data_IF_470317251725
#
_entry.id   IF_470317251725
#
_cell.length_a   1.000
_cell.length_b   1.000
_cell.length_c   1.000
_cell.angle_alpha   90.00
_cell.angle_beta   90.00
_cell.angle_gamma   90.00
#
_symmetry.space_group_name_H-M   'P 1'
#
loop_
_entity.id
_entity.type
_entity.pdbx_description
1 polymer ?
#
# COMPACT_ATOMS: atom_id res chain seq x y z
N UNK A 1 -19.49 -13.98 18.34
CA UNK A 1 -19.30 -14.30 17.22
C UNK A 1 -19.56 -15.84 17.17
N UNK A 2 -19.20 -16.80 17.91
CA UNK A 2 -19.53 -18.53 17.93
C UNK A 2 -21.26 -18.94 17.07
N UNK A 3 -22.19 -17.80 17.67
CA UNK A 3 -23.36 -18.08 17.26
C UNK A 3 -23.70 -16.84 16.08
N UNK A 4 -23.13 -16.53 15.99
CA UNK A 4 -23.06 -15.57 14.55
C UNK A 4 -22.49 -16.36 13.65
N UNK A 5 -21.74 -16.94 13.51
CA UNK A 5 -20.86 -17.64 12.63
C UNK A 5 -21.74 -19.08 12.13
N UNK A 6 -22.17 -19.37 13.53
CA UNK A 6 -22.92 -20.63 13.10
C UNK A 6 -24.35 -20.37 12.12
N UNK A 7 -25.01 -19.59 12.75
CA UNK A 7 -26.29 -19.02 12.42
C UNK A 7 -26.16 -18.27 10.98
N UNK A 8 -25.06 -17.72 10.68
CA UNK A 8 -24.85 -17.03 9.21
C UNK A 8 -24.24 -18.64 8.43
N UNK A 9 -23.40 -19.21 8.69
CA UNK A 9 -23.06 -20.55 8.05
C UNK A 9 -24.34 -21.46 7.56
N UNK A 10 -25.03 -21.54 8.48
CA UNK A 10 -26.15 -22.22 8.13
C UNK A 10 -27.49 -21.47 7.31
N UNK A 11 -27.79 -20.37 7.29
CA UNK A 11 -28.69 -19.65 6.84
C UNK A 11 -27.98 -18.77 5.43
N UNK A 12 -27.45 -18.28 5.85
CA UNK A 12 -26.34 -17.05 4.59
C UNK A 12 -25.38 -17.66 3.69
N UNK A 13 -24.89 -18.59 3.71
CA UNK A 13 -24.14 -19.63 3.13
C UNK A 13 -23.71 -19.40 1.24
N UNK A 14 -24.92 -18.72 0.99
CA UNK A 14 -25.66 -18.49 -0.65
C UNK A 14 -24.97 -16.99 -0.87
N UNK A 15 -24.75 -16.13 -0.20
CA UNK A 15 -24.47 -15.05 0.27
C UNK A 15 -23.18 -14.72 0.68
N UNK A 16 -21.76 -15.16 0.86
CA UNK A 16 -21.04 -15.30 1.35
C UNK A 16 -20.31 -13.58 1.69
N UNK A 17 -21.14 -12.51 1.22
CA UNK A 17 -20.81 -11.70 1.81
C UNK A 17 -21.62 -11.04 2.61
N UNK A 18 -22.86 -11.71 2.66
CA UNK A 18 -23.77 -11.09 4.01
C UNK A 18 -23.76 -11.97 5.25
N UNK A 19 -23.40 -13.04 4.45
CA UNK A 19 -22.72 -14.08 5.97
C UNK A 19 -21.59 -13.25 6.67
N UNK A 20 -21.12 -12.64 6.32
CA UNK A 20 -19.32 -11.97 6.98
C UNK A 20 -20.35 -11.09 7.83
N UNK A 21 -20.99 -9.93 6.94
CA UNK A 21 -21.90 -8.96 7.72
C UNK A 21 -22.32 -9.14 8.94
N UNK A 22 -23.20 -10.67 9.31
CA UNK A 22 -23.49 -11.17 10.48
C UNK A 22 -22.87 -11.26 11.41
N UNK A 23 -21.29 -11.54 11.10
CA UNK A 23 -20.38 -12.25 12.01
C UNK A 23 -20.44 -11.31 13.27
N UNK A 24 -20.51 -10.12 13.27
CA UNK A 24 -20.98 -8.77 14.20
C UNK A 24 -21.79 -8.07 14.94
N UNK A 25 -22.62 -8.80 14.19
CA UNK A 25 -24.04 -8.34 14.88
C UNK A 25 -24.55 -8.57 15.93
N UNK A 26 -24.87 -7.67 17.29
CA UNK A 26 -24.65 -7.24 18.48
C UNK A 26 -23.59 -7.50 19.38
N UNK A 27 -22.44 -7.55 18.68
CA UNK A 27 -21.21 -7.89 19.25
C UNK A 27 -20.46 -6.04 19.15
N UNK A 28 -20.66 -5.51 18.53
CA UNK A 28 -19.80 -4.30 18.19
C UNK A 28 -19.08 -4.00 17.62
N UNK A 29 -18.46 -3.15 16.44
CA UNK A 29 -17.28 -3.36 15.89
C UNK A 29 -16.25 -2.63 16.66
N UNK A 30 -15.77 -2.14 17.85
CA UNK A 30 -14.87 -1.91 18.66
C UNK A 30 -15.07 -2.63 19.71
N UNK A 31 -14.97 -4.01 19.93
CA UNK A 31 -14.94 -5.02 20.43
C UNK A 31 -14.23 -6.39 20.31
N UNK A 32 -14.04 -6.29 18.58
CA UNK A 32 -13.31 -7.32 18.19
C UNK A 32 -13.71 -6.93 16.46
N UNK A 33 -12.29 -7.27 16.03
CA UNK A 33 -12.06 -7.08 14.96
C UNK A 33 -11.77 -8.40 13.91
N UNK A 34 -12.26 -8.46 13.07
CA UNK A 34 -12.44 -9.73 11.99
C UNK A 34 -11.50 -9.14 10.89
N UNK A 35 -10.11 -9.88 11.21
CA UNK A 35 -8.97 -8.98 10.47
C UNK A 35 -8.61 -10.45 8.78
N UNK A 36 -9.20 -11.08 8.84
CA UNK A 36 -9.27 -12.62 8.13
C UNK A 36 -10.06 -13.55 8.02
N UNK A 37 -10.08 -13.74 6.92
CA UNK A 37 -11.72 -14.96 6.65
C UNK A 37 -11.52 -15.34 5.24
N UNK A 38 -11.86 -16.81 5.17
CA UNK A 38 -11.83 -17.82 4.27
C UNK A 38 -12.46 -19.06 4.54
N UNK A 39 -13.50 -19.10 3.33
CA UNK A 39 -13.97 -20.17 3.03
C UNK A 39 -13.87 -21.70 1.56
N UNK A 40 -13.85 -22.57 2.20
CA UNK A 40 -13.11 -23.73 1.17
C UNK A 40 -14.35 -24.62 1.05
N UNK A 41 -14.49 -25.29 -0.02
CA UNK A 41 -15.48 -26.60 -0.14
C UNK A 41 -16.70 -26.23 -1.24
N UNK A 42 -17.40 -27.23 -1.58
CA UNK A 42 -18.50 -27.30 -2.96
C UNK A 42 -19.61 -25.84 -3.05
N UNK A 43 -20.44 -25.63 -1.37
CA UNK A 43 -21.07 -24.63 -1.47
C UNK A 43 -20.51 -23.07 -1.95
N UNK A 44 -19.06 -22.98 -1.81
CA UNK A 44 -18.34 -21.99 -1.66
C UNK A 44 -17.62 -21.77 -3.34
N UNK A 45 -17.88 -22.94 -3.86
CA UNK A 45 -16.87 -23.02 -5.49
C UNK A 45 -17.04 -21.60 -5.55
N UNK A 46 -17.92 -20.42 -5.91
CA UNK A 46 -17.88 -19.74 -6.90
C UNK A 46 -17.22 -18.56 -5.93
N UNK A 47 -16.91 -17.92 -4.51
CA UNK A 47 -16.06 -17.43 -4.25
C UNK A 47 -14.75 -17.07 -4.34
N UNK A 48 -14.55 -15.92 -4.31
CA UNK A 48 -13.12 -15.53 -4.35
C UNK A 48 -12.71 -14.95 -2.90
N UNK A 49 -11.87 -15.58 -2.21
CA UNK A 49 -11.28 -15.17 -0.99
C UNK A 49 -11.05 -14.08 -0.76
N UNK A 50 -10.17 -13.38 -1.50
CA UNK A 50 -9.50 -12.11 -2.01
C UNK A 50 -10.60 -11.13 -2.20
N UNK A 51 -11.48 -11.39 -2.38
CA UNK A 51 -12.90 -9.85 -2.26
C UNK A 51 -13.82 -10.47 -0.94
N UNK A 52 -13.57 -11.84 -0.60
CA UNK A 52 -13.86 -11.97 0.86
C UNK A 52 -13.43 -10.54 2.20
N UNK A 53 -11.75 -11.19 1.77
CA UNK A 53 -11.09 -10.53 2.45
C UNK A 53 -11.09 -8.52 2.30
N UNK A 54 -11.21 -8.04 1.27
CA UNK A 54 -11.59 -7.18 0.87
C UNK A 54 -13.15 -6.21 1.35
N UNK A 55 -13.87 -7.21 1.28
CA UNK A 55 -15.08 -6.95 1.63
C UNK A 55 -14.79 -6.49 3.35
N UNK A 56 -14.38 -7.30 4.12
CA UNK A 56 -13.90 -6.81 5.52
C UNK A 56 -12.98 -5.53 5.92
N UNK A 57 -12.30 -5.22 4.91
CA UNK A 57 -12.18 -3.73 4.75
C UNK A 57 -13.28 -2.70 4.22
N UNK A 58 -13.76 -2.92 3.77
CA UNK A 58 -15.65 -2.23 2.86
C UNK A 58 -16.62 -1.95 4.00
N UNK A 59 -16.71 -3.00 5.18
CA UNK A 59 -17.45 -3.20 6.33
C UNK A 59 -16.98 -2.19 7.54
N UNK A 60 -15.37 -2.20 7.66
CA UNK A 60 -15.04 -1.99 8.40
C UNK A 60 -15.18 -2.57 9.52
N UNK A 61 -14.64 -3.79 9.41
CA UNK A 61 -14.03 -4.89 10.25
C UNK A 61 -12.75 -5.34 10.57
N UNK A 62 -11.48 -4.63 9.62
CA UNK A 62 -10.18 -4.51 9.72
C UNK A 62 -10.01 -3.26 9.04
N UNK A 63 -9.39 -2.58 9.52
CA UNK A 63 -8.74 -1.60 8.95
C UNK A 63 -7.51 -1.89 7.53
N UNK A 64 -7.21 -2.61 7.76
CA UNK A 64 -6.21 -3.37 6.39
C UNK A 64 -6.35 -5.10 6.00
N UNK A 65 -6.25 -5.44 5.28
CA UNK A 65 -5.89 -7.05 4.67
C UNK A 65 -4.79 -7.35 4.11
N UNK A 66 -4.02 -8.53 4.10
CA UNK A 66 -3.08 -8.71 3.63
C UNK A 66 -3.21 -9.84 2.48
N UNK A 67 -2.19 -9.64 1.46
CA UNK A 67 -2.07 -10.61 0.26
C UNK A 67 -0.86 -11.21 0.46
N UNK A 68 -0.18 -12.12 -0.06
CA UNK A 68 0.86 -12.94 -0.30
C UNK A 68 1.25 -12.22 -1.52
N UNK A 69 2.70 -12.79 -1.34
CA UNK A 69 3.33 -12.62 -3.22
C UNK A 69 2.19 -13.25 -4.14
N UNK A 70 1.59 -14.45 -4.25
CA UNK A 70 0.93 -15.50 -4.79
C UNK A 70 -0.82 -15.00 -4.93
N UNK A 71 -0.83 -13.37 -4.50
CA UNK A 71 -2.72 -13.81 -3.92
C UNK A 71 -3.38 -13.94 -3.36
N UNK A 72 -2.79 -15.02 -2.41
CA UNK A 72 -3.53 -15.88 -1.25
C UNK A 72 -3.76 -14.60 -0.23
N UNK A 73 -4.95 -14.53 0.19
CA UNK A 73 -4.72 -13.62 1.83
C UNK A 73 -4.14 -14.53 2.86
N UNK A 74 -3.67 -13.48 3.78
CA UNK A 74 -2.22 -14.07 4.76
C UNK A 74 -3.31 -12.86 6.32
N UNK A 75 -3.01 -13.50 7.22
CA UNK A 75 -3.29 -13.34 8.38
C UNK A 75 -2.62 -12.09 9.33
N UNK A 76 -2.69 -11.32 8.93
CA UNK A 76 -1.50 -10.23 9.18
C UNK A 76 -0.41 -10.01 10.37
N UNK A 77 -1.28 -10.16 11.35
CA UNK A 77 -0.91 -10.12 12.78
C UNK A 77 0.34 -11.51 12.95
N UNK A 78 0.29 -12.91 11.72
CA UNK A 78 1.20 -13.41 11.77
C UNK A 78 2.23 -13.25 10.94
N UNK A 79 1.91 -12.92 9.67
CA UNK A 79 2.70 -12.91 8.58
C UNK A 79 3.64 -11.73 8.81
N UNK A 80 4.07 -10.89 9.40
CA UNK A 80 4.93 -9.50 9.60
C UNK A 80 4.96 -9.35 10.78
N UNK A 81 4.65 -10.36 11.81
CA UNK A 81 5.53 -10.44 13.35
C UNK A 81 6.34 -10.78 13.43
N UNK A 82 7.44 -9.88 14.29
CA UNK A 82 8.76 -9.61 14.34
C UNK A 82 9.48 -9.32 13.18
N UNK A 83 8.75 -8.91 12.22
CA UNK A 83 9.87 -8.66 10.67
C UNK A 83 10.04 -7.38 10.54
N UNK A 84 11.37 -6.95 9.75
CA UNK A 84 11.39 -5.65 9.09
C UNK A 84 10.88 -5.72 7.98
N UNK A 85 9.58 -4.51 7.84
CA UNK A 85 8.82 -4.55 7.08
C UNK A 85 9.33 -3.15 6.01
N UNK A 86 9.31 -3.50 4.61
CA UNK A 86 9.41 -2.07 3.61
C UNK A 86 8.26 -2.04 2.61
N UNK A 87 7.46 -0.86 2.82
CA UNK A 87 6.16 -0.33 2.73
C UNK A 87 5.81 0.60 1.26
N UNK A 88 5.63 0.14 0.05
CA UNK A 88 5.35 1.47 -0.86
C UNK A 88 3.99 1.26 -1.00
N UNK A 89 3.33 3.24 -0.99
CA UNK A 89 1.57 3.17 -1.29
C UNK A 89 1.76 3.62 -2.67
N UNK A 90 0.57 3.18 -2.94
CA UNK A 90 0.69 3.37 -4.83
C UNK A 90 -0.51 3.03 -5.06
N UNK A 91 -1.24 3.78 -6.20
CA UNK A 91 -2.38 3.45 -7.11
C UNK A 91 -1.56 2.05 -7.61
N UNK A 92 -0.70 1.93 -8.31
CA UNK A 92 -0.46 0.55 -8.87
C UNK A 92 -1.35 -0.37 -10.10
N UNK A 93 -1.64 0.79 -11.06
CA UNK A 93 -2.77 0.56 -12.26
C UNK A 93 -2.20 1.56 -12.92
N UNK A 94 -1.10 0.65 -13.92
CA UNK A 94 -0.51 -0.57 -13.08
C UNK A 94 0.71 -0.07 -12.54
N UNK A 95 1.08 -1.00 -12.04
CA UNK A 95 2.98 -1.45 -11.35
C UNK A 95 4.07 -0.88 -11.97
N UNK A 96 4.95 -0.44 -11.76
CA UNK A 96 5.86 0.51 -12.89
C UNK A 96 7.07 -0.18 -12.67
N UNK A 97 8.36 0.13 -13.90
CA UNK A 97 9.16 0.01 -13.46
C UNK A 97 9.82 1.21 -12.32
N UNK A 98 9.08 2.14 -12.43
CA UNK A 98 9.79 3.38 -10.87
C UNK A 98 9.39 2.40 -9.64
N UNK A 99 8.46 2.38 -9.74
CA UNK A 99 7.97 1.61 -8.54
C UNK A 99 9.02 0.47 -8.10
N UNK A 100 9.39 -0.47 -8.38
CA UNK A 100 10.09 -1.50 -8.38
C UNK A 100 11.49 -1.00 -7.99
N UNK A 101 11.80 0.17 -8.79
CA UNK A 101 13.49 0.42 -9.10
C UNK A 101 13.53 0.94 -7.73
N UNK A 102 12.20 2.14 -7.08
CA UNK A 102 12.04 2.89 -5.74
C UNK A 102 12.33 1.63 -4.64
N UNK A 103 11.72 0.94 -4.98
CA UNK A 103 11.20 0.08 -3.58
C UNK A 103 12.98 -0.93 -3.87
N UNK A 104 13.50 -1.77 -4.33
CA UNK A 104 14.84 -2.10 -4.42
C UNK A 104 15.70 -1.20 -4.06
N UNK A 105 16.06 -0.01 -4.45
CA UNK A 105 16.90 0.74 -3.89
C UNK A 105 17.03 1.09 -2.23
N UNK A 106 15.69 1.50 -2.09
CA UNK A 106 15.16 1.60 -0.78
C UNK A 106 15.26 0.23 0.25
N UNK A 107 15.35 -0.75 -0.28
CA UNK A 107 15.66 -2.07 0.32
C UNK A 107 16.94 -2.49 0.81
N UNK A 108 17.97 -1.50 -0.65
CA UNK A 108 19.10 -2.29 -0.58
C UNK A 108 19.68 -0.84 0.56
N UNK A 109 19.03 -0.09 0.93
CA UNK A 109 19.71 0.95 1.77
C UNK A 109 18.96 0.54 2.98
N UNK A 110 17.55 0.21 3.31
CA UNK A 110 17.27 -0.38 4.29
C UNK A 110 17.77 -1.57 4.83
N UNK A 111 17.96 -2.49 4.26
CA UNK A 111 19.24 -3.40 5.25
C UNK A 111 20.53 -3.52 5.06
N UNK A 112 21.46 -2.13 4.72
CA UNK A 112 22.26 -1.50 5.23
C UNK A 112 22.78 -0.69 6.44
N UNK A 113 21.67 -0.20 6.63
CA UNK A 113 21.33 0.84 7.72
C UNK A 113 20.73 0.13 9.09
N UNK A 114 20.26 -1.72 8.84
CA UNK A 114 20.54 -2.67 9.65
C UNK A 114 21.47 -2.57 10.94
N UNK A 115 22.86 -2.46 10.03
CA UNK A 115 24.16 -3.02 10.48
C UNK A 115 24.62 -4.42 10.34
N UNK A 116 25.70 -4.28 10.48
CA UNK A 116 26.35 -6.17 10.52
C UNK A 116 26.29 -6.95 11.48
N UNK A 117 25.51 -6.21 12.75
CA UNK A 117 25.50 -7.19 13.67
C UNK A 117 23.95 -8.39 13.97
N UNK A 118 23.42 -8.32 12.79
CA UNK A 118 22.07 -9.35 12.20
C UNK A 118 22.34 -9.24 11.19
N UNK A 119 22.06 -10.92 11.39
CA UNK A 119 21.63 -11.59 9.97
C UNK A 119 20.32 -11.23 9.44
N UNK A 120 20.18 -10.23 9.27
CA UNK A 120 18.78 -9.57 8.90
C UNK A 120 18.25 -10.33 7.34
N UNK A 121 17.52 -10.79 8.42
CA UNK A 121 16.09 -11.53 7.28
C UNK A 121 15.63 -10.98 6.51
N UNK A 122 15.50 -11.32 5.18
CA UNK A 122 15.55 -10.25 4.16
C UNK A 122 13.70 -9.57 4.70
N UNK A 123 13.64 -7.77 4.18
CA UNK A 123 12.56 -6.95 5.03
C UNK A 123 11.33 -7.30 3.94
N UNK A 124 10.16 -8.20 4.15
CA UNK A 124 8.83 -8.07 4.10
C UNK A 124 8.52 -6.98 3.31
N UNK A 125 8.63 -7.33 1.57
CA UNK A 125 8.41 -5.75 0.90
C UNK A 125 6.65 -6.07 0.43
N UNK A 126 6.25 -4.83 0.94
CA UNK A 126 4.48 -4.44 1.01
C UNK A 126 4.09 -3.77 -0.30
N UNK A 127 3.58 -4.01 -1.02
CA UNK A 127 2.80 -2.87 -2.08
C UNK A 127 1.73 -2.36 -1.30
N UNK A 128 1.33 -1.28 -0.86
CA UNK A 128 -0.01 -0.61 -0.38
C UNK A 128 -1.15 -0.15 -0.99
N UNK A 129 -2.11 -0.45 -1.30
CA UNK A 129 -3.52 0.18 -2.12
C UNK A 129 -4.75 0.88 -0.91
N UNK A 130 -4.58 2.16 -1.02
CA UNK A 130 -5.57 2.25 -0.44
C UNK A 130 -6.85 1.93 -0.69
N UNK A 131 -8.21 2.05 -0.18
CA UNK A 131 -9.49 1.70 -0.95
C UNK A 131 -9.89 3.34 -1.41
N UNK A 132 -9.59 4.15 -0.75
CA UNK A 132 -9.62 5.38 -1.48
C UNK A 132 -9.30 5.57 -3.19
N UNK A 133 -8.24 4.54 -3.19
CA UNK A 133 -8.17 4.38 -5.33
C UNK A 133 -8.91 3.38 -5.81
N UNK A 134 -10.07 2.83 -5.31
CA UNK A 134 -10.59 1.95 -6.11
C UNK A 134 -11.90 2.40 -5.66
N UNK A 135 -12.26 3.83 -6.60
CA UNK A 135 -13.26 3.87 -6.80
C UNK A 135 -14.48 3.31 -6.68
N UNK A 136 -14.94 2.22 -7.11
CA UNK A 136 -16.25 1.51 -7.74
C UNK A 136 -16.28 0.39 -6.35
N UNK A 137 -17.42 0.55 -5.63
CA UNK A 137 -17.52 -0.63 -4.81
C UNK A 137 -18.48 -1.92 -5.54
N UNK A 138 -18.68 -1.83 -6.67
CA UNK A 138 -19.44 -2.58 -7.50
C UNK A 138 -18.59 -3.68 -8.10
N UNK A 139 -19.04 -4.52 -9.18
CA UNK A 139 -18.25 -5.36 -9.87
C UNK A 139 -16.80 -4.67 -10.77
N UNK A 140 -16.99 -4.14 -11.66
CA UNK A 140 -15.58 -3.66 -11.75
C UNK A 140 -15.13 -2.68 -10.91
N UNK A 141 -15.15 -2.54 -9.79
CA UNK A 141 -14.09 -2.30 -8.87
C UNK A 141 -13.31 -3.53 -8.33
N UNK A 142 -14.65 -4.98 -8.36
CA UNK A 142 -13.88 -6.10 -7.59
C UNK A 142 -12.83 -6.40 -9.09
N UNK A 143 -13.44 -6.48 -10.68
CA UNK A 143 -12.13 -6.83 -11.28
C UNK A 143 -10.89 -6.03 -11.55
N UNK A 144 -10.78 -4.62 -11.43
CA UNK A 144 -10.08 -3.52 -11.28
C UNK A 144 -8.95 -4.17 -9.86
N UNK A 145 -9.27 -4.33 -9.09
CA UNK A 145 -8.77 -4.65 -7.48
C UNK A 145 -8.02 -6.08 -7.91
N UNK A 146 -9.08 -6.94 -8.57
CA UNK A 146 -8.16 -8.19 -8.48
C UNK A 146 -6.99 -8.29 -9.33
N UNK A 147 -7.18 -7.35 -10.61
CA UNK A 147 -6.10 -7.58 -11.71
C UNK A 147 -5.10 -6.74 -10.87
N UNK A 148 -5.33 -5.59 -9.89
CA UNK A 148 -3.83 -5.10 -9.32
C UNK A 148 -3.05 -6.10 -8.59
N UNK A 149 -4.12 -7.25 -8.00
CA UNK A 149 -3.27 -7.86 -7.07
C UNK A 149 -2.82 -9.05 -7.43
N UNK A 150 -3.11 -9.37 -8.82
CA UNK A 150 -2.76 -10.05 -9.97
C UNK A 150 -1.30 -9.57 -10.88
N UNK A 151 -1.09 -8.62 -10.81
CA UNK A 151 0.06 -7.31 -11.32
C UNK A 151 0.89 -7.41 -10.64
N UNK A 152 0.51 -7.06 -8.93
CA UNK A 152 1.50 -7.18 -8.30
C UNK A 152 2.17 -8.59 -7.47
N UNK A 153 1.61 -9.61 -7.72
CA UNK A 153 1.84 -10.86 -7.53
C UNK A 153 2.48 -11.02 -8.81
N UNK A 154 2.75 -10.85 -9.73
CA UNK A 154 3.55 -11.45 -10.66
C UNK A 154 5.11 -10.90 -10.76
N UNK A 155 5.28 -9.78 -10.01
CA UNK A 155 6.17 -9.08 -9.69
C UNK A 155 7.16 -10.14 -8.29
N UNK A 156 5.93 -10.52 -7.85
CA UNK A 156 6.64 -11.20 -6.18
C UNK A 156 5.97 -10.53 -5.51
N UNK A 157 5.20 -9.56 -5.37
CA UNK A 157 5.16 -8.51 -4.31
C UNK A 157 3.92 -8.80 -3.08
N UNK A 158 4.12 -8.62 -1.84
CA UNK A 158 2.81 -8.47 -1.17
C UNK A 158 2.08 -7.58 -1.54
N UNK A 159 0.83 -7.90 -0.97
CA UNK A 159 -0.20 -6.19 -0.87
C UNK A 159 -1.15 -6.18 -0.02
N UNK A 160 -0.65 -5.00 0.97
CA UNK A 160 -1.53 -5.05 1.54
C UNK A 160 -3.09 -3.59 1.17
N UNK A 161 -4.13 -4.23 1.43
CA UNK A 161 -4.99 -3.14 1.06
C UNK A 161 -5.56 -2.52 2.36
N UNK A 162 -5.93 -1.46 2.75
CA UNK A 162 -6.15 -0.83 3.64
C UNK A 162 -7.24 0.54 3.72
N UNK A 163 -8.07 0.64 4.48
CA UNK A 163 -8.50 2.05 4.78
C UNK A 163 -7.63 2.85 6.17
N UNK A 164 -6.45 2.85 5.63
CA UNK A 164 -5.39 3.96 6.56
C UNK A 164 -5.23 4.59 5.62
N UNK A 165 -5.75 5.99 5.59
CA UNK A 165 -5.13 7.32 4.64
C UNK A 165 -4.30 7.78 5.31
N UNK A 166 -3.43 8.13 6.67
CA UNK A 166 -2.50 8.58 7.29
C UNK A 166 -1.46 7.77 7.08
N UNK A 167 -0.50 7.99 6.78
CA UNK A 167 0.72 7.73 7.13
C UNK A 167 1.22 7.00 8.92
N UNK A 168 0.48 7.78 9.75
CA UNK A 168 1.04 7.68 11.13
C UNK A 168 0.24 6.46 11.63
N UNK A 169 -1.39 6.16 11.02
CA UNK A 169 -2.21 5.12 10.97
C UNK A 169 -1.75 4.17 10.35
N UNK A 170 -0.98 4.14 9.61
CA UNK A 170 -0.45 2.71 8.68
C UNK A 170 0.87 2.33 9.74
N UNK A 171 1.55 3.46 10.28
CA UNK A 171 2.51 2.82 11.20
C UNK A 171 2.24 2.65 12.37
N UNK A 172 0.79 3.06 12.72
CA UNK A 172 0.78 2.40 14.32
C UNK A 172 0.36 0.94 14.15
N UNK A 173 -0.76 0.63 12.38
CA UNK A 173 -1.47 -0.39 12.27
C UNK A 173 -0.28 -1.72 12.41
N UNK A 174 0.83 -0.92 11.55
CA UNK A 174 1.76 -2.43 11.66
C UNK A 174 2.84 -2.34 13.07
N UNK A 175 2.75 -1.35 13.65
CA UNK A 175 3.37 -1.54 15.13
C UNK A 175 2.27 -2.23 15.79
N UNK A 176 0.68 -2.49 15.78
CA UNK A 176 0.12 -3.29 16.85
C UNK A 176 0.37 -4.41 16.46
N UNK A 177 0.93 -4.75 15.38
CA UNK A 177 0.84 -5.90 15.31
C UNK A 177 1.92 -6.94 15.28
N UNK A 178 3.24 -6.03 15.95
CA UNK A 178 4.64 -6.26 16.19
C UNK A 178 5.91 -6.17 15.01
N UNK A 179 5.90 -5.31 13.97
CA UNK A 179 6.58 -5.13 13.34
C UNK A 179 8.14 -4.93 13.81
N UNK A 180 8.90 -5.10 13.70
CA UNK A 180 10.24 -4.39 14.52
C UNK A 180 11.05 -3.45 13.99
N UNK A 181 10.51 -2.93 12.07
CA UNK A 181 11.49 -2.06 11.69
C UNK A 181 10.23 -1.60 10.67
N UNK A 182 9.95 -0.67 10.25
CA UNK A 182 9.41 -0.13 9.26
C UNK A 182 9.99 0.96 8.47
N UNK A 183 10.32 0.92 7.36
CA UNK A 183 10.52 1.46 5.84
C UNK A 183 9.30 2.02 4.90
N UNK A 184 8.82 3.17 4.88
CA UNK A 184 8.09 3.43 3.85
C UNK A 184 8.77 4.10 2.54
N UNK A 185 8.60 3.75 1.24
CA UNK A 185 8.98 3.98 0.44
C UNK A 185 8.26 5.23 -0.43
N UNK A 186 8.65 6.17 -1.14
CA UNK A 186 7.66 7.39 -1.42
C UNK A 186 8.52 8.24 -2.44
N UNK A 187 8.01 9.22 -3.29
CA UNK A 187 8.70 9.91 -4.18
C UNK A 187 8.24 11.42 -3.33
N UNK A 188 8.94 12.19 -3.67
CA UNK A 188 9.18 14.01 -3.44
C UNK A 188 7.88 14.19 -3.20
N UNK A 189 7.54 14.06 -4.62
CA UNK A 189 5.68 14.64 -4.57
C UNK A 189 4.66 14.13 -3.36
N UNK A 190 4.80 13.40 -3.37
CA UNK A 190 4.37 12.49 -1.84
C UNK A 190 4.51 13.17 -0.60
N UNK A 191 5.67 13.30 -0.39
CA UNK A 191 6.27 13.92 0.65
C UNK A 191 6.03 15.39 1.42
N UNK A 192 5.77 15.97 -0.28
CA UNK A 192 5.35 17.40 0.22
C UNK A 192 4.03 17.59 0.42
N UNK A 193 3.22 16.53 -0.15
CA UNK A 193 1.53 16.56 0.48
C UNK A 193 1.75 15.78 2.00
N UNK A 194 2.56 14.94 2.56
CA UNK A 194 2.70 15.07 3.84
C UNK A 194 3.07 16.47 5.00
N UNK A 195 3.83 17.27 3.85
CA UNK A 195 3.73 19.06 4.87
C UNK A 195 2.46 19.39 4.46
N UNK A 196 1.66 19.21 3.87
CA UNK A 196 0.36 19.77 3.63
C UNK A 196 -0.27 19.72 5.34
N UNK A 197 -0.43 20.54 5.95
CA UNK A 197 -1.55 20.65 7.48
C UNK A 197 -2.65 20.71 7.30
N UNK A 198 -3.77 20.71 6.04
CA UNK A 198 -4.76 20.97 5.76
C UNK A 198 -5.61 19.09 5.94
N UNK A 199 -4.33 17.73 5.82
CA UNK A 199 -4.51 16.39 6.48
C UNK A 199 -4.46 16.27 7.84
N UNK A 200 -4.47 17.34 8.85
CA UNK A 200 -3.98 17.20 10.23
C UNK A 200 -4.90 17.66 11.06
N UNK A 201 -6.10 18.49 10.48
CA UNK A 201 -7.48 18.71 11.22
C UNK A 201 -7.86 18.72 12.09
N UNK A 202 -7.80 17.21 12.38
CA UNK A 202 -8.58 16.07 13.18
C UNK A 202 -7.90 16.27 14.38
N UNK A 203 -6.63 16.25 14.13
CA UNK A 203 -5.66 16.05 15.83
C UNK A 203 -5.46 17.20 15.87
N UNK A 204 -5.76 17.27 17.67
CA UNK A 204 -5.26 18.06 18.47
C UNK A 204 -4.01 18.88 18.31
N UNK A 205 -2.56 18.70 17.94
CA UNK A 205 -1.54 18.66 17.98
C UNK A 205 -1.22 18.49 16.38
N UNK A 206 -2.30 19.01 15.55
CA UNK A 206 -1.71 18.95 14.13
C UNK A 206 -1.02 17.74 13.60
N UNK A 207 -0.07 18.84 12.71
CA UNK A 207 1.16 17.95 12.19
C UNK A 207 2.02 17.46 13.33
N UNK A 208 2.44 18.28 13.87
CA UNK A 208 3.67 17.79 15.07
C UNK A 208 3.03 16.34 15.79
N UNK A 209 1.91 16.35 15.99
CA UNK A 209 1.21 15.25 16.59
C UNK A 209 0.99 14.14 15.09
N UNK A 210 0.79 14.04 14.42
CA UNK A 210 1.03 13.24 13.45
C UNK A 210 2.26 12.44 12.86
N UNK A 211 3.45 13.47 12.96
CA UNK A 211 4.69 13.12 13.39
C UNK A 211 5.32 12.53 14.24
N UNK A 212 5.10 13.02 15.42
CA UNK A 212 5.27 12.18 16.09
C UNK A 212 4.33 10.60 16.69
N UNK A 213 3.53 10.37 16.20
CA UNK A 213 2.75 9.17 15.69
C UNK A 213 3.52 8.34 15.11
N UNK A 214 3.83 9.34 13.57
CA UNK A 214 4.77 8.38 12.54
C UNK A 214 6.18 7.41 12.94
N UNK A 215 7.05 8.34 13.95
CA UNK A 215 8.24 7.94 14.03
C UNK A 215 8.49 7.38 15.31
N UNK A 216 7.41 6.94 16.06
CA UNK A 216 7.56 6.55 17.42
C UNK A 216 7.97 5.30 17.38
N UNK A 217 8.33 4.69 16.32
CA UNK A 217 8.44 2.57 16.69
C UNK A 217 9.68 2.47 15.59
N UNK A 218 10.85 2.84 15.29
CA UNK A 218 11.70 2.62 14.26
C UNK A 218 11.53 2.86 12.76
N UNK A 219 10.41 4.00 12.69
CA UNK A 219 9.89 3.99 11.33
C UNK A 219 11.00 5.10 10.43
N UNK A 220 11.34 4.44 9.33
CA UNK A 220 11.89 5.64 8.18
C UNK A 220 11.00 5.77 6.95
N UNK A 221 11.61 6.57 6.50
CA UNK A 221 11.03 7.18 5.47
C UNK A 221 12.20 7.04 4.19
N UNK A 222 12.29 6.75 2.91
CA UNK A 222 13.10 6.73 1.88
C UNK A 222 12.55 7.58 0.84
N UNK A 223 13.02 8.30 0.19
CA UNK A 223 12.46 9.09 -0.42
C UNK A 223 13.15 9.32 -1.72
N UNK A 224 12.35 8.78 -3.22
CA UNK A 224 13.09 9.20 -4.53
C UNK A 224 13.04 10.00 -4.69
N UNK A 225 13.62 10.56 -5.14
CA UNK A 225 13.81 12.10 -6.29
C UNK A 225 12.73 12.22 -7.44
N UNK A 226 12.77 13.44 -7.79
CA UNK A 226 12.11 13.98 -8.81
C UNK A 226 12.77 14.87 -9.35
N UNK A 227 11.55 15.41 -10.45
CA UNK A 227 12.11 16.56 -11.65
C UNK A 227 11.06 17.40 -11.53
N UNK A 228 11.66 18.90 -11.27
CA UNK A 228 10.89 19.72 -11.21
C UNK A 228 9.96 19.76 -12.61
N UNK A 229 8.20 20.14 -12.50
CA UNK A 229 7.75 20.06 -13.95
C UNK A 229 7.90 21.61 -14.68
N UNK A 230 8.49 22.70 -13.90
CA UNK A 230 8.79 23.96 -14.57
C UNK A 230 9.65 24.04 -15.22
N UNK A 231 10.88 23.93 -14.34
CA UNK A 231 12.53 24.04 -14.50
C UNK A 231 13.06 22.67 -14.77
N UNK A 232 12.49 21.50 -14.80
CA UNK A 232 13.39 20.24 -14.68
C UNK A 232 14.44 20.06 -13.40
N UNK A 233 14.54 20.58 -12.95
CA UNK A 233 15.95 20.60 -11.60
C UNK A 233 15.18 19.35 -11.21
N UNK A 234 16.86 18.80 -10.58
CA UNK A 234 16.13 17.49 -9.44
C UNK A 234 15.71 18.06 -8.15
N UNK A 235 14.92 17.19 -7.73
CA UNK A 235 14.57 17.43 -6.24
C UNK A 235 14.66 16.52 -5.44
N UNK A 236 15.43 16.65 -4.51
CA UNK A 236 15.73 15.28 -3.56
C UNK A 236 14.87 15.35 -2.10
N UNK A 237 14.91 14.88 -1.36
CA UNK A 237 14.67 14.74 0.20
C UNK A 237 15.22 15.78 0.71
N UNK A 238 16.41 15.89 0.05
CA UNK A 238 17.32 17.49 0.85
C UNK A 238 17.10 18.79 0.45
N UNK A 239 16.57 18.91 -0.98
CA UNK A 239 16.49 20.04 -1.69
C UNK A 239 14.87 20.50 -1.26
N UNK A 240 14.26 19.65 -0.87
CA UNK A 240 12.52 19.72 -0.94
C UNK A 240 12.27 21.17 -0.48
N UNK A 241 11.68 21.69 -0.83
CA UNK A 241 11.06 23.09 0.19
C UNK A 241 9.84 22.90 0.46
N UNK A 242 9.40 23.44 1.81
CA UNK A 242 8.24 23.29 2.34
C UNK A 242 7.88 24.66 2.57
N UNK A 243 6.57 24.89 3.14
CA UNK A 243 6.25 26.28 4.01
C UNK A 243 7.27 26.47 5.33
N UNK A 244 7.83 28.11 5.26
CA UNK A 244 8.67 28.61 6.09
C UNK A 244 8.69 28.18 7.35
N UNK A 245 7.44 27.80 8.48
CA UNK A 245 7.29 26.91 9.23
C UNK A 245 7.46 26.62 9.80
N UNK A 246 7.36 25.57 8.48
CA UNK A 246 7.77 23.66 8.71
C UNK A 246 9.20 23.27 8.89
N UNK A 247 10.02 24.00 8.31
CA UNK A 247 11.41 24.32 7.30
C UNK A 247 11.98 23.32 9.02
N UNK A 248 12.21 23.90 9.98
CA UNK A 248 12.39 23.32 10.91
C UNK A 248 12.25 21.88 11.88
N UNK A 249 10.99 21.75 11.22
CA UNK A 249 10.25 20.27 11.51
C UNK A 249 11.26 19.37 10.68
N UNK A 250 11.45 19.85 8.92
CA UNK A 250 11.92 18.86 7.96
C UNK A 250 13.01 18.68 8.44
N UNK A 251 14.19 19.79 8.63
CA UNK A 251 16.06 19.77 8.77
C UNK A 251 15.79 18.88 10.35
N UNK A 252 14.73 18.92 11.33
CA UNK A 252 14.68 17.89 12.38
C UNK A 252 14.53 15.97 12.14
N UNK A 253 14.02 16.13 11.09
CA UNK A 253 13.42 15.12 10.32
C UNK A 253 14.56 14.09 9.95
N UNK A 254 15.83 15.12 8.95
CA UNK A 254 16.24 14.77 8.28
C UNK A 254 18.05 14.65 9.06
N UNK A 255 18.04 15.31 10.03
CA UNK A 255 19.04 15.22 10.49
C UNK A 255 19.34 14.18 11.75
N UNK A 256 17.68 13.73 12.22
CA UNK A 256 18.05 12.30 13.14
C UNK A 256 17.91 11.18 12.01
N UNK A 257 17.97 11.58 10.85
CA UNK A 257 17.43 10.29 9.50
C UNK A 257 16.79 9.49 9.35
N UNK A 258 15.60 10.32 9.66
CA UNK A 258 14.02 9.82 9.76
C UNK A 258 13.12 9.91 8.50
N UNK A 259 13.88 10.89 7.53
CA UNK A 259 13.30 11.12 6.28
C UNK A 259 15.16 11.01 5.33
N UNK A 260 15.27 10.24 4.53
CA UNK A 260 16.48 9.80 3.80
C UNK A 260 16.11 9.66 2.67
N UNK A 261 17.05 10.97 1.92
CA UNK A 261 16.96 10.63 -0.03
C UNK A 261 17.08 9.30 -0.43
N UNK A 262 16.80 8.68 -1.61
CA UNK A 262 16.97 7.95 -2.33
C UNK A 262 18.46 8.14 -3.06
N UNK A 263 19.19 6.98 -3.17
CA UNK A 263 20.29 7.34 -4.57
C UNK A 263 19.34 7.46 -5.51
N UNK A 264 20.48 8.86 -6.53
CA UNK A 264 19.59 8.73 -7.83
C UNK A 264 20.87 9.18 -8.86
N UNK A 265 20.73 8.45 -10.07
CA UNK A 265 21.58 9.01 -10.90
C UNK A 265 20.35 9.99 -12.18
N UNK A 266 20.29 11.38 -11.84
CA UNK A 266 19.82 12.41 -12.60
C UNK A 266 19.68 11.87 -14.15
N UNK A 267 20.62 11.25 -14.78
CA UNK A 267 20.57 10.76 -16.15
C UNK A 267 19.28 9.79 -16.55
N UNK A 268 19.21 9.08 -15.60
CA UNK A 268 18.45 7.85 -15.63
C UNK A 268 17.02 8.44 -14.84
N UNK A 269 16.40 9.07 -14.24
CA UNK A 269 15.79 9.58 -12.98
C UNK A 269 14.40 9.58 -14.13
N UNK A 270 13.41 8.55 -14.11
CA UNK A 270 12.27 8.54 -14.59
C UNK A 270 11.18 8.97 -14.40
N UNK A 271 10.42 9.50 -14.79
CA UNK A 271 9.52 10.68 -13.94
C UNK A 271 8.16 10.30 -14.68
N UNK A 272 7.15 9.29 -15.24
CA UNK A 272 6.22 8.83 -14.97
C UNK A 272 5.74 8.47 -13.95
N UNK A 273 4.48 8.37 -14.34
CA UNK A 273 3.32 7.83 -13.04
C UNK A 273 2.73 6.94 -14.05
N UNK A 274 1.82 5.87 -12.48
CA UNK A 274 1.12 4.57 -12.98
C UNK A 274 -0.05 5.32 -14.27
N UNK A 275 -0.22 6.23 -13.96
CA UNK A 275 -1.51 7.61 -14.74
C UNK A 275 -1.78 7.71 -16.16
N UNK A 276 0.19 8.31 -16.27
CA UNK A 276 0.67 8.15 -17.73
C UNK A 276 0.72 6.63 -18.78
N UNK A 277 1.37 5.85 -17.74
CA UNK A 277 1.21 4.18 -18.61
C UNK A 277 -0.16 3.70 -18.50
N UNK A 278 -1.24 3.91 -17.82
CA UNK A 278 -2.91 3.91 -17.84
C UNK A 278 -2.81 4.42 -18.85
N UNK A 279 -3.06 5.40 -19.40
CA UNK A 279 -2.99 6.31 -20.59
C UNK A 279 -2.82 5.81 -21.96
N UNK A 280 -1.61 5.41 -21.63
CA UNK A 280 -0.88 4.97 -22.94
C UNK A 280 -1.34 3.73 -23.37
N UNK A 281 -1.72 3.08 -22.59
CA UNK A 281 -2.46 1.62 -22.56
C UNK A 281 -3.47 1.76 -23.34
N UNK A 282 -4.72 2.67 -23.00
CA UNK A 282 -5.83 3.16 -23.28
C UNK A 282 -5.82 3.99 -24.73
N UNK A 283 -5.13 4.82 -24.89
CA UNK A 283 -4.20 4.85 -26.12
C UNK A 283 -4.19 4.23 -27.42
N UNK A 284 -3.50 2.47 -26.84
CA UNK A 284 -3.15 1.90 -27.48
C UNK A 284 -1.78 2.21 -28.30
N UNK A 285 -0.62 3.28 -27.56
CA UNK A 285 0.39 2.96 -27.44
C UNK A 285 1.45 2.29 -27.26
N UNK A 286 2.08 0.76 -27.96
CA UNK A 286 2.88 0.29 -27.58
C UNK A 286 4.38 0.41 -26.34
N UNK A 287 4.56 1.97 -26.26
CA UNK A 287 5.74 2.39 -25.39
C UNK A 287 5.46 1.83 -24.17
N UNK A 288 4.27 1.53 -23.71
CA UNK A 288 3.87 1.48 -22.12
C UNK A 288 4.39 0.23 -21.99
N UNK A 289 5.35 -0.76 -22.56
CA UNK A 289 5.82 -1.87 -22.35
C UNK A 289 7.23 -1.90 -22.16
N UNK A 290 7.96 -0.78 -22.12
CA UNK A 290 8.88 -0.29 -21.92
C UNK A 290 9.52 0.68 -20.27
N UNK A 291 7.84 0.96 -19.91
CA UNK A 291 7.51 1.27 -18.33
C UNK A 291 7.00 0.77 -17.41
N UNK A 292 6.76 -0.59 -17.76
CA UNK A 292 6.66 -2.28 -16.92
C UNK A 292 7.79 -3.18 -16.82
N UNK A 293 7.66 -3.82 -15.98
CA UNK A 293 8.58 -5.50 -16.23
C UNK A 293 7.76 -6.15 -16.89
N UNK A 294 8.31 -7.08 -17.59
CA UNK A 294 7.72 -8.05 -19.16
C UNK A 294 6.74 -8.68 -18.37
N UNK A 295 7.19 -9.20 -17.18
CA UNK A 295 5.58 -10.12 -16.77
C UNK A 295 4.68 -9.00 -16.39
N UNK A 296 4.88 -7.83 -15.97
CA UNK A 296 3.24 -7.29 -16.05
C UNK A 296 2.89 -6.89 -17.38
N UNK A 297 3.85 -6.48 -18.33
CA UNK A 297 2.71 -6.66 -19.78
C UNK A 297 2.61 -8.09 -19.94
N UNK A 298 2.73 -9.07 -19.77
CA UNK A 298 2.09 -10.40 -20.36
C UNK A 298 1.21 -10.26 -19.61
N UNK A 299 0.80 -10.01 -18.28
CA UNK A 299 -0.63 -9.92 -17.70
C UNK A 299 -1.14 -9.79 -17.97
N UNK A 300 -0.83 -8.00 -18.11
CA UNK A 300 -2.02 -6.82 -19.11
C UNK A 300 -2.41 -7.47 -20.30
N UNK A 301 -1.66 -8.21 -20.95
CA UNK A 301 -1.92 -8.46 -22.66
C UNK A 301 -3.15 -9.39 -22.37
N UNK A 302 -2.75 -10.61 -21.46
CA UNK A 302 -3.49 -11.87 -20.89
C UNK A 302 -4.79 -11.59 -20.33
N UNK A 303 -5.14 -10.16 -19.47
CA UNK A 303 -6.48 -10.26 -18.79
C UNK A 303 -7.05 -9.23 -19.56
N UNK A 304 -6.85 -8.83 -20.77
CA UNK A 304 -7.39 -7.44 -21.22
C UNK A 304 -7.38 -6.25 -20.69
N UNK A 305 -7.75 -5.21 -21.46
CA UNK A 305 -7.86 -4.34 -20.80
C UNK A 305 -9.18 -4.60 -19.38
N UNK A 306 -9.35 -5.46 -18.83
CA UNK A 306 -10.55 -5.73 -18.34
C UNK A 306 -10.06 -5.13 -16.83
N UNK A 307 -8.79 -4.64 -16.58
CA UNK A 307 -8.23 -4.27 -14.81
C UNK A 307 -8.22 -2.79 -14.93
N UNK A 308 -8.43 -1.86 -16.92
CA UNK A 308 -8.29 -0.89 -15.96
C UNK A 308 -9.72 -0.47 -17.16
N UNK A 309 -10.82 0.42 -16.28
CA UNK A 309 -11.64 1.10 -17.06
C UNK A 309 -10.97 2.46 -17.63
N UNK A 310 -10.79 2.61 -18.99
CA UNK A 310 -10.60 2.66 -19.98
C UNK A 310 -11.71 4.28 -20.16
N UNK A 311 -12.53 4.73 -19.12
CA UNK A 311 -13.44 5.72 -18.82
C UNK A 311 -12.11 6.57 -19.02
N UNK A 312 -12.36 7.53 -20.32
CA UNK A 312 -12.18 8.80 -20.03
C UNK A 312 -12.98 9.95 -19.60
#
# INVERSE_FOLDING_TARGET
>A
LGVNLLHAACTGWRDPRGMIERLLDDVGRERLEIDWVRVRGPAFAAADNRLLCLHLVRVGFTPAVLFAADGTPLLASEAIRHKSVIMERGRFAPVTRLNLDMMALACQQFCADAGAAQPAAAPCEIMEITINNLRDRGKAGDEEFLARVDLLSAVGKMVLVSDLPAFYALAEYLAARHVDRTAFVLGVPLLRELFNEGFYKNLAGGILEAYGRLFTKRVWMYVHATRDAIDGHVITADTLRVSQHLTHLLDHLRVNGLIRPLPCDETQLRTYSSEDVRARICGGDPTWRDLVAPEVAERIEKLGAFGFTCDV
#
